data_IF_586649704086
#
_entry.id   IF_586649704086
#
_cell.length_a   1.000
_cell.length_b   1.000
_cell.length_c   1.000
_cell.angle_alpha   90.00
_cell.angle_beta   90.00
_cell.angle_gamma   90.00
#
_symmetry.space_group_name_H-M   'P 1'
#
loop_
_entity.id
_entity.type
_entity.pdbx_description
1 polymer ?
#
# COMPACT_ATOMS: atom_id res chain seq x y z
N UNK A 1 -35.80 -23.65 -60.79
CA UNK A 1 -35.97 -24.13 -59.23
C UNK A 1 -35.01 -24.85 -59.19
N UNK A 2 -34.28 -24.17 -57.88
CA UNK A 2 -32.45 -23.44 -58.08
C UNK A 2 -31.49 -24.56 -57.89
N UNK A 3 -30.45 -24.22 -58.20
CA UNK A 3 -29.10 -24.74 -57.50
C UNK A 3 -27.89 -23.64 -57.40
N UNK A 4 -27.82 -22.83 -56.70
CA UNK A 4 -26.87 -21.79 -56.14
C UNK A 4 -26.13 -22.40 -54.69
N UNK A 5 -24.78 -21.68 -54.56
CA UNK A 5 -23.69 -21.53 -55.69
C UNK A 5 -22.12 -21.54 -54.85
N UNK A 6 -21.19 -21.72 -55.75
CA UNK A 6 -20.12 -21.91 -55.17
C UNK A 6 -19.85 -20.77 -55.82
N UNK A 7 -18.81 -20.14 -54.82
CA UNK A 7 -18.36 -18.84 -54.76
C UNK A 7 -16.85 -18.93 -55.36
N UNK A 8 -16.38 -17.63 -56.42
CA UNK A 8 -15.30 -17.21 -56.84
C UNK A 8 -13.81 -17.19 -56.47
N UNK A 9 -12.94 -17.58 -56.84
CA UNK A 9 -11.63 -17.08 -55.76
C UNK A 9 -10.80 -15.83 -56.50
N UNK A 10 -10.20 -15.20 -55.56
CA UNK A 10 -9.67 -14.27 -56.18
C UNK A 10 -8.69 -13.80 -55.19
N UNK A 11 -7.07 -14.02 -55.49
CA UNK A 11 -6.34 -12.89 -55.27
C UNK A 11 -5.36 -12.78 -54.19
N UNK A 12 -4.73 -13.71 -53.81
CA UNK A 12 -3.14 -13.22 -52.83
C UNK A 12 -2.55 -12.12 -53.67
N UNK A 13 -2.73 -10.94 -52.28
CA UNK A 13 -1.52 -10.36 -53.12
C UNK A 13 -0.55 -10.22 -51.86
N UNK A 14 0.62 -9.92 -52.98
CA UNK A 14 1.94 -10.04 -52.41
C UNK A 14 2.32 -8.58 -51.71
N UNK A 15 2.59 -8.62 -50.22
CA UNK A 15 3.52 -7.06 -49.92
C UNK A 15 4.94 -7.16 -50.44
N UNK A 16 5.02 -6.43 -51.34
CA UNK A 16 6.18 -4.90 -51.37
C UNK A 16 7.40 -5.64 -50.33
N UNK A 17 8.70 -6.02 -50.94
CA UNK A 17 10.26 -5.34 -50.77
C UNK A 17 10.06 -3.89 -49.51
N UNK A 18 10.23 -4.37 -48.48
CA UNK A 18 10.61 -2.78 -47.42
C UNK A 18 12.27 -2.85 -47.94
N UNK A 19 12.25 -1.55 -48.20
CA UNK A 19 14.00 -1.15 -48.29
C UNK A 19 13.95 -0.64 -46.51
N UNK A 20 15.57 -1.30 -46.70
CA UNK A 20 16.35 -1.48 -45.20
C UNK A 20 16.37 0.07 -45.21
N UNK A 21 15.69 0.54 -44.03
CA UNK A 21 15.72 1.63 -43.18
C UNK A 21 17.18 1.64 -41.95
N UNK A 22 18.20 2.38 -42.55
CA UNK A 22 19.74 1.86 -41.63
C UNK A 22 19.26 2.72 -40.11
N UNK A 23 18.90 1.79 -39.33
CA UNK A 23 18.81 2.49 -37.66
C UNK A 23 19.88 3.61 -37.85
N UNK A 24 19.24 5.35 -37.93
CA UNK A 24 20.23 5.92 -36.87
C UNK A 24 20.71 5.49 -35.35
N UNK A 25 21.37 4.73 -35.42
CA UNK A 25 22.29 5.08 -34.06
C UNK A 25 22.58 5.96 -33.41
N UNK A 26 21.43 6.49 -32.93
CA UNK A 26 21.53 8.06 -32.55
C UNK A 26 21.71 7.76 -30.59
N UNK A 27 22.81 6.79 -30.29
CA UNK A 27 23.53 7.56 -29.26
C UNK A 27 23.52 9.03 -29.22
N UNK A 28 22.60 9.38 -28.30
CA UNK A 28 22.51 10.78 -28.46
C UNK A 28 23.94 11.26 -27.43
N UNK A 29 24.94 11.85 -28.29
CA UNK A 29 26.18 12.33 -27.32
C UNK A 29 25.35 13.99 -26.89
N UNK A 30 24.96 13.55 -25.94
CA UNK A 30 24.86 14.85 -25.32
C UNK A 30 26.20 15.86 -25.12
N UNK A 31 25.89 16.78 -25.84
CA UNK A 31 27.04 17.87 -26.43
C UNK A 31 27.91 18.11 -24.53
N UNK A 32 29.33 17.89 -24.98
CA UNK A 32 30.26 17.79 -23.89
C UNK A 32 30.16 19.32 -23.09
N UNK A 33 29.30 20.56 -23.83
CA UNK A 33 29.07 21.89 -23.22
C UNK A 33 27.53 21.47 -22.46
N UNK A 34 26.84 20.41 -23.06
CA UNK A 34 25.34 20.72 -21.86
C UNK A 34 25.97 19.31 -20.58
N UNK A 35 27.19 19.01 -20.62
CA UNK A 35 27.34 18.03 -19.72
C UNK A 35 28.16 19.19 -18.53
N UNK A 36 29.11 19.85 -19.51
CA UNK A 36 29.12 21.18 -18.13
C UNK A 36 28.18 22.02 -17.79
N UNK A 37 27.46 22.58 -18.67
CA UNK A 37 25.75 23.19 -17.87
C UNK A 37 25.82 22.28 -16.75
N UNK A 38 25.15 21.42 -16.78
CA UNK A 38 24.63 20.43 -15.76
C UNK A 38 25.56 20.22 -14.50
N UNK A 39 26.62 20.90 -14.29
CA UNK A 39 27.49 20.74 -13.39
C UNK A 39 27.04 22.26 -12.50
N UNK A 40 26.94 23.69 -13.71
CA UNK A 40 26.75 24.55 -12.79
C UNK A 40 25.15 24.67 -12.62
N UNK A 41 23.90 24.16 -12.99
CA UNK A 41 22.88 24.47 -13.07
C UNK A 41 22.44 23.60 -12.29
N UNK A 42 21.16 23.77 -11.40
CA UNK A 42 20.56 22.50 -10.86
C UNK A 42 19.01 22.98 -11.63
N UNK A 43 19.23 21.46 -12.50
CA UNK A 43 17.91 21.23 -13.65
C UNK A 43 16.86 21.10 -12.73
N UNK A 44 16.10 21.62 -12.57
CA UNK A 44 14.38 21.30 -12.39
C UNK A 44 14.03 21.32 -13.73
N UNK A 45 12.72 20.23 -14.22
CA UNK A 45 12.08 20.41 -15.30
C UNK A 45 10.49 19.61 -14.94
N UNK A 46 9.86 19.89 -14.20
CA UNK A 46 8.51 19.70 -13.96
C UNK A 46 7.33 19.62 -15.46
N UNK A 47 6.85 18.21 -15.90
CA UNK A 47 5.67 18.22 -16.61
C UNK A 47 4.28 18.45 -16.01
N UNK A 48 3.84 19.35 -15.99
CA UNK A 48 2.69 19.90 -15.11
C UNK A 48 1.33 19.23 -15.92
N UNK A 49 1.25 19.37 -17.10
CA UNK A 49 0.59 19.18 -18.01
C UNK A 49 0.42 17.38 -17.93
N UNK A 50 1.34 16.43 -17.65
CA UNK A 50 1.28 15.37 -17.11
C UNK A 50 -0.02 15.12 -17.17
N UNK A 51 -1.31 13.97 -17.56
CA UNK A 51 -2.24 13.68 -17.03
C UNK A 51 -2.99 12.34 -17.49
N UNK A 52 -1.71 11.27 -17.60
CA UNK A 52 -2.55 9.75 -18.04
C UNK A 52 -2.61 9.09 -16.75
N UNK A 53 -1.78 9.07 -15.45
CA UNK A 53 -2.02 8.57 -14.35
C UNK A 53 -3.57 8.90 -14.41
N UNK A 54 -4.76 9.23 -15.11
CA UNK A 54 -6.18 9.79 -14.49
C UNK A 54 -7.07 8.61 -15.72
N UNK A 55 -6.14 8.28 -16.67
CA UNK A 55 -6.86 6.66 -17.37
C UNK A 55 -7.25 6.17 -16.67
N UNK A 56 -6.39 5.52 -15.20
CA UNK A 56 -6.55 4.38 -14.25
C UNK A 56 -7.41 5.21 -13.66
N UNK A 57 -8.33 6.46 -13.28
CA UNK A 57 -9.15 6.63 -12.13
C UNK A 57 -10.26 6.02 -12.09
N UNK A 58 -11.11 5.78 -10.91
CA UNK A 58 -12.10 5.20 -10.36
C UNK A 58 -12.62 6.24 -9.80
N UNK A 59 -14.20 5.91 -10.01
CA UNK A 59 -15.17 6.92 -9.53
C UNK A 59 -15.89 6.27 -9.09
N UNK A 60 -16.08 7.05 -7.91
CA UNK A 60 -17.55 6.14 -6.85
C UNK A 60 -18.62 7.21 -6.79
N UNK A 61 -20.18 7.00 -6.64
CA UNK A 61 -21.02 7.90 -6.45
C UNK A 61 -21.75 7.62 -5.66
N UNK A 62 -22.08 8.75 -4.71
CA UNK A 62 -23.54 8.63 -3.36
C UNK A 62 -23.91 10.04 -4.04
N UNK A 63 -25.52 9.68 -3.62
CA UNK A 63 -26.14 11.46 -3.86
C UNK A 63 -25.96 12.33 -3.24
N UNK A 64 -24.83 12.66 -2.91
CA UNK A 64 -24.40 13.56 -1.89
C UNK A 64 -23.21 14.39 -2.51
N UNK A 65 -22.62 13.14 -3.43
CA UNK A 65 -20.82 13.54 -3.59
C UNK A 65 -20.72 12.54 -5.00
N UNK A 66 -19.96 12.91 -6.00
CA UNK A 66 -19.34 11.96 -7.12
C UNK A 66 -17.64 12.35 -6.70
N UNK A 67 -17.07 11.35 -6.35
CA UNK A 67 -15.56 11.20 -6.24
C UNK A 67 -15.07 10.26 -7.22
N UNK A 68 -13.85 10.87 -7.72
CA UNK A 68 -12.84 10.52 -8.59
C UNK A 68 -11.60 10.33 -8.10
N UNK A 69 -10.73 9.12 -7.89
CA UNK A 69 -9.33 9.15 -7.29
C UNK A 69 -8.34 8.24 -8.33
N UNK A 70 -7.05 8.58 -8.21
CA UNK A 70 -6.28 8.25 -9.15
C UNK A 70 -4.95 8.55 -8.61
N UNK A 71 -4.06 7.57 -8.39
CA UNK A 71 -2.76 7.36 -8.14
C UNK A 71 -1.67 7.13 -9.01
N UNK A 72 -0.89 8.36 -9.18
CA UNK A 72 0.50 8.21 -10.29
C UNK A 72 1.29 7.19 -9.73
N UNK A 73 1.90 6.23 -10.83
CA UNK A 73 3.22 5.37 -10.24
C UNK A 73 4.41 6.40 -10.12
N UNK A 74 5.29 6.07 -9.67
CA UNK A 74 6.67 6.48 -9.05
C UNK A 74 7.32 7.59 -9.95
N UNK A 75 7.17 6.70 -11.61
CA UNK A 75 8.05 7.46 -12.81
C UNK A 75 6.58 8.43 -13.10
N UNK A 76 5.65 8.23 -13.07
CA UNK A 76 4.94 9.67 -13.62
C UNK A 76 4.77 10.62 -12.61
N UNK A 77 4.69 10.56 -11.31
CA UNK A 77 5.03 11.43 -10.27
C UNK A 77 6.54 12.03 -10.61
N UNK A 78 7.38 11.12 -10.88
CA UNK A 78 8.76 11.69 -11.01
C UNK A 78 8.78 12.93 -12.47
N UNK A 79 7.59 12.44 -13.10
CA UNK A 79 7.47 13.75 -14.57
C UNK A 79 6.89 14.54 -14.41
N UNK A 80 5.48 14.22 -13.58
CA UNK A 80 4.69 15.27 -13.29
C UNK A 80 5.35 16.60 -12.20
N UNK A 81 6.07 16.30 -11.20
CA UNK A 81 6.71 16.98 -10.11
C UNK A 81 7.68 17.47 -10.22
N UNK A 82 8.64 16.68 -11.39
CA UNK A 82 10.15 17.59 -12.02
C UNK A 82 10.77 16.59 -10.60
N UNK A 83 10.48 15.70 -9.73
CA UNK A 83 11.73 15.09 -8.56
C UNK A 83 11.23 14.26 -8.13
N UNK A 84 11.98 12.88 -7.89
CA UNK A 84 11.39 11.51 -7.05
C UNK A 84 10.95 11.73 -6.15
N UNK A 85 9.82 12.09 -5.80
CA UNK A 85 8.68 11.96 -4.02
C UNK A 85 8.92 11.01 -3.78
N UNK A 86 8.19 9.50 -4.87
CA UNK A 86 8.79 8.00 -4.35
C UNK A 86 9.73 7.78 -3.44
N UNK A 87 11.05 8.11 -4.15
CA UNK A 87 11.81 7.89 -2.94
C UNK A 87 12.21 8.89 -1.75
N UNK A 88 11.67 10.01 -1.30
CA UNK A 88 11.57 10.27 -0.38
C UNK A 88 10.00 9.91 0.44
N UNK A 89 9.48 8.79 0.32
CA UNK A 89 8.09 8.50 1.12
C UNK A 89 6.93 8.75 0.74
N UNK A 90 7.13 9.78 -0.01
CA UNK A 90 5.64 10.42 -0.51
C UNK A 90 5.28 10.15 -2.25
N UNK A 91 3.83 9.94 -1.81
CA UNK A 91 3.09 9.32 -2.78
C UNK A 91 1.91 10.66 -3.10
N UNK A 92 1.74 10.89 -4.05
CA UNK A 92 0.43 11.76 -4.31
C UNK A 92 -0.61 10.87 -4.76
N UNK A 93 -1.79 11.45 -4.40
CA UNK A 93 -3.09 11.12 -4.66
C UNK A 93 -4.09 12.15 -5.35
N UNK A 94 -4.17 11.71 -6.36
CA UNK A 94 -4.93 12.63 -7.06
C UNK A 94 -6.68 12.74 -6.86
N UNK A 95 -7.57 13.61 -6.55
CA UNK A 95 -8.52 13.43 -6.12
C UNK A 95 -9.58 14.70 -6.49
N UNK A 96 -10.73 14.56 -7.23
CA UNK A 96 -11.73 14.95 -8.31
C UNK A 96 -13.13 15.14 -7.19
N UNK A 97 -13.32 15.95 -6.45
CA UNK A 97 -14.72 15.79 -5.74
C UNK A 97 -15.41 16.79 -6.26
N UNK A 98 -17.22 16.29 -7.02
CA UNK A 98 -17.93 16.86 -7.14
C UNK A 98 -18.92 17.06 -5.97
N UNK A 99 -19.54 18.55 -5.75
CA UNK A 99 -20.42 18.00 -4.01
C UNK A 99 -22.03 18.57 -4.51
N UNK A 100 -22.32 17.29 -4.59
CA UNK A 100 -24.22 17.28 -5.16
C UNK A 100 -24.97 17.34 -3.82
N UNK A 101 -24.18 17.83 -2.81
CA UNK A 101 -25.28 18.04 -1.48
C UNK A 101 -25.78 19.59 -1.57
N UNK A 102 -27.10 19.60 -0.51
CA UNK A 102 -27.29 21.19 -0.65
C UNK A 102 -26.56 22.32 0.44
N UNK A 103 -25.70 21.42 1.42
CA UNK A 103 -24.44 22.11 1.67
C UNK A 103 -23.07 22.20 1.44
N UNK A 104 -22.32 22.83 2.27
CA UNK A 104 -20.91 22.63 2.10
C UNK A 104 -20.76 21.01 2.56
N UNK A 105 -19.58 20.65 1.82
CA UNK A 105 -18.81 19.58 2.52
C UNK A 105 -17.17 19.56 2.30
N UNK A 106 -16.90 19.27 3.85
CA UNK A 106 -15.24 19.58 3.98
C UNK A 106 -15.03 18.21 4.02
N UNK A 107 -13.33 17.68 2.96
CA UNK A 107 -12.63 16.78 3.26
C UNK A 107 -11.98 16.85 4.39
N UNK A 108 -12.16 15.47 4.73
CA UNK A 108 -10.89 15.08 6.18
C UNK A 108 -9.99 14.62 5.26
N UNK A 109 -8.71 15.82 5.17
CA UNK A 109 -7.57 14.64 4.53
C UNK A 109 -6.64 13.52 5.78
N UNK A 110 -7.23 13.66 6.62
CA UNK A 110 -6.29 13.01 7.67
C UNK A 110 -6.88 11.37 8.05
N UNK A 111 -8.02 11.17 7.38
CA UNK A 111 -8.97 10.18 6.97
C UNK A 111 -8.29 9.20 5.71
N UNK A 112 -7.67 10.26 4.59
CA UNK A 112 -7.12 9.20 3.49
C UNK A 112 -5.11 9.18 4.34
N UNK A 113 -4.69 10.30 5.05
CA UNK A 113 -3.65 9.83 5.70
C UNK A 113 -3.32 10.51 6.82
N UNK A 114 -3.45 10.05 8.64
CA UNK A 114 -3.04 11.25 9.35
C UNK A 114 -1.52 11.24 8.94
N UNK A 115 -0.71 11.08 8.46
CA UNK A 115 1.05 11.61 8.52
C UNK A 115 0.93 12.58 6.62
N UNK A 116 -0.18 12.87 6.19
CA UNK A 116 0.07 13.64 5.03
C UNK A 116 0.77 14.88 5.38
N UNK A 117 1.53 14.58 3.60
CA UNK A 117 2.07 16.54 3.68
C UNK A 117 1.54 17.50 3.38
N UNK A 118 1.90 18.72 3.63
CA UNK A 118 0.98 19.83 2.82
C UNK A 118 1.89 19.94 1.95
N UNK A 119 1.07 20.75 1.14
CA UNK A 119 2.24 20.91 -0.70
C UNK A 119 3.68 21.47 -0.42
N UNK A 120 3.54 22.11 0.42
CA UNK A 120 5.13 23.02 0.92
C UNK A 120 5.70 22.21 1.26
N UNK A 121 5.73 21.53 2.03
CA UNK A 121 6.18 20.36 3.24
C UNK A 121 7.19 19.24 2.23
N UNK A 122 5.87 18.77 1.68
CA UNK A 122 6.51 18.08 0.35
C UNK A 122 7.09 18.20 -0.87
N UNK A 123 6.80 19.57 -1.14
CA UNK A 123 8.38 20.75 -2.12
C UNK A 123 9.50 20.70 -1.07
N UNK A 124 9.76 20.64 0.32
CA UNK A 124 10.79 21.38 0.95
C UNK A 124 11.58 19.67 1.08
N UNK A 125 10.62 18.81 1.44
CA UNK A 125 11.27 17.47 1.37
C UNK A 125 12.39 17.23 0.20
N UNK A 126 11.81 17.29 -0.60
CA UNK A 126 12.34 17.40 -2.34
C UNK A 126 13.18 18.26 -2.87
N UNK A 127 13.28 19.56 -1.95
CA UNK A 127 14.64 20.69 -1.95
C UNK A 127 16.00 19.80 -2.86
N UNK A 128 16.67 20.87 -3.50
CA UNK A 128 17.67 20.66 -3.65
C UNK A 128 18.63 21.36 -2.47
N UNK A 129 19.25 20.54 -1.95
CA UNK A 129 20.28 20.81 -1.09
C UNK A 129 21.88 20.11 -1.39
N UNK A 130 22.99 20.96 -1.23
CA UNK A 130 24.44 21.79 -1.53
C UNK A 130 24.95 21.03 -0.45
N UNK A 131 24.68 22.22 0.82
CA UNK A 131 25.82 21.77 2.20
C UNK A 131 26.10 20.10 2.30
N UNK A 132 24.71 19.57 2.57
CA UNK A 132 25.01 17.77 2.92
C UNK A 132 25.94 17.20 1.93
N UNK A 133 25.87 17.66 1.08
CA UNK A 133 26.94 17.09 -0.08
C UNK A 133 28.88 17.56 0.12
N UNK A 134 28.30 19.16 0.69
CA UNK A 134 29.98 19.27 1.35
C UNK A 134 30.47 18.93 2.66
N UNK A 135 29.47 18.33 3.38
CA UNK A 135 29.93 18.53 4.83
C UNK A 135 30.49 16.38 4.78
N UNK A 136 30.40 15.80 3.57
CA UNK A 136 30.88 14.64 3.77
C UNK A 136 32.21 14.40 3.21
N UNK A 137 32.59 15.50 2.14
CA UNK A 137 34.17 15.47 1.64
C UNK A 137 35.16 15.66 2.69
N UNK A 138 35.14 16.60 4.25
CA UNK A 138 36.23 16.44 5.16
C UNK A 138 37.38 17.59 4.74
N UNK A 139 38.33 17.26 5.11
CA UNK A 139 39.76 17.88 4.45
C UNK A 139 40.00 17.58 3.01
N UNK A 140 39.66 16.96 2.42
CA UNK A 140 39.60 16.19 1.32
C UNK A 140 38.99 17.23 -0.10
N UNK A 141 38.25 18.41 0.79
CA UNK A 141 37.73 19.73 0.36
C UNK A 141 38.98 20.67 -1.20
N UNK A 142 39.83 20.23 -0.91
CA UNK A 142 40.84 21.26 -1.17
C UNK A 142 41.40 20.90 -2.75
N UNK A 143 41.16 19.19 -2.80
CA UNK A 143 41.10 18.70 -4.25
C UNK A 143 40.04 19.12 -5.17
N UNK A 144 39.22 19.79 -4.69
CA UNK A 144 38.05 20.34 -5.91
C UNK A 144 37.36 21.57 -5.45
N UNK A 145 38.77 22.60 -5.31
CA UNK A 145 39.25 24.13 -4.90
C UNK A 145 38.46 24.45 -6.39
N UNK A 146 38.99 24.25 -7.49
CA UNK A 146 37.73 24.61 -8.18
C UNK A 146 36.47 24.92 -8.85
N UNK A 147 36.27 23.32 -8.22
CA UNK A 147 34.63 23.65 -8.40
C UNK A 147 33.47 24.38 -6.91
N UNK A 148 34.81 24.74 -6.01
CA UNK A 148 34.48 25.38 -5.16
C UNK A 148 33.55 26.94 -5.60
N UNK A 149 34.43 27.66 -6.73
CA UNK A 149 34.06 28.68 -7.43
C UNK A 149 32.72 28.23 -8.42
N UNK A 150 31.91 27.51 -7.90
CA UNK A 150 31.24 26.68 -8.48
C UNK A 150 29.88 27.30 -8.20
N UNK A 151 30.42 26.68 -6.41
CA UNK A 151 29.01 26.85 -5.50
C UNK A 151 28.08 27.84 -5.70
N UNK A 152 28.44 28.98 -5.71
CA UNK A 152 27.33 30.22 -5.52
C UNK A 152 26.59 30.14 -6.68
N UNK A 153 26.85 30.06 -7.99
CA UNK A 153 25.82 29.81 -8.57
C UNK A 153 25.23 28.27 -8.58
N UNK A 154 25.32 27.56 -8.43
CA UNK A 154 24.74 26.11 -8.20
C UNK A 154 23.94 26.52 -6.50
N UNK A 155 24.20 27.35 -5.98
CA UNK A 155 23.64 27.64 -4.78
C UNK A 155 22.05 28.55 -5.29
N UNK A 156 22.72 29.49 -6.31
CA UNK A 156 21.53 30.18 -6.44
C UNK A 156 20.39 29.40 -7.76
N UNK A 157 20.91 28.81 -8.10
CA UNK A 157 19.71 27.98 -9.44
C UNK A 157 19.34 27.14 -8.22
N UNK A 158 19.61 26.59 -7.47
CA UNK A 158 19.32 25.72 -6.01
C UNK A 158 18.01 26.43 -6.29
N UNK A 159 18.54 27.47 -5.40
CA UNK A 159 17.17 28.24 -5.20
C UNK A 159 16.16 28.96 -5.68
N UNK A 160 16.58 29.30 -6.99
CA UNK A 160 15.50 29.16 -7.91
C UNK A 160 14.58 28.17 -8.09
N UNK A 161 15.49 26.58 -8.83
CA UNK A 161 14.90 25.76 -8.25
C UNK A 161 13.72 25.43 -7.43
N UNK A 162 14.16 25.11 -5.88
CA UNK A 162 13.29 25.15 -4.98
C UNK A 162 12.07 26.20 -4.75
N UNK A 163 12.19 27.36 -5.04
CA UNK A 163 11.52 28.59 -5.28
C UNK A 163 9.93 27.79 -6.60
N UNK A 164 10.57 27.53 -7.68
CA UNK A 164 9.56 26.91 -8.65
C UNK A 164 9.02 25.65 -8.26
N UNK A 165 9.75 25.24 -7.29
CA UNK A 165 9.02 23.44 -7.02
C UNK A 165 8.13 23.86 -5.88
N UNK A 166 8.56 24.57 -5.23
CA UNK A 166 7.33 25.22 -5.01
C UNK A 166 5.66 25.68 -4.72
N UNK A 167 5.68 26.39 -5.70
CA UNK A 167 4.88 26.82 -6.63
C UNK A 167 4.07 25.66 -7.60
N UNK A 168 4.99 24.59 -7.89
CA UNK A 168 4.48 23.90 -8.85
C UNK A 168 3.29 22.36 -7.18
N UNK A 169 3.96 22.48 -6.35
CA UNK A 169 3.45 21.54 -5.48
C UNK A 169 2.09 21.83 -4.88
N UNK A 170 2.93 23.83 -4.60
CA UNK A 170 1.28 24.59 -4.54
C UNK A 170 -0.10 24.56 -5.28
N UNK A 171 0.58 24.26 -6.32
CA UNK A 171 -0.48 24.68 -7.48
C UNK A 171 -1.14 23.31 -7.76
N UNK A 172 -0.73 22.33 -7.66
CA UNK A 172 -1.28 21.05 -7.81
C UNK A 172 -1.68 20.51 -6.39
N UNK A 173 -1.33 20.62 -5.34
CA UNK A 173 -1.81 20.27 -4.12
C UNK A 173 -3.44 20.72 -3.87
N UNK A 174 -4.13 19.22 -3.17
CA UNK A 174 -5.48 19.73 -2.78
C UNK A 174 -5.68 21.19 -1.67
N UNK A 175 -6.19 21.78 -2.04
CA UNK A 175 -6.63 23.23 -1.13
C UNK A 175 -7.92 22.65 -0.50
N UNK A 176 -7.52 22.85 0.98
CA UNK A 176 -8.74 22.09 2.43
C UNK A 176 -9.38 23.44 2.24
N UNK A 177 -10.77 23.84 1.82
CA UNK A 177 -11.55 24.38 2.04
C UNK A 177 -12.93 24.03 1.83
N UNK A 178 -14.32 24.36 2.41
CA UNK A 178 -15.17 24.33 2.07
C UNK A 178 -15.66 24.12 0.55
N UNK A 179 -16.13 22.68 0.09
CA UNK A 179 -16.76 22.98 -1.28
C UNK A 179 -18.15 23.04 -1.42
N UNK A 180 -18.36 24.08 -1.91
CA UNK A 180 -19.93 24.69 -2.30
C UNK A 180 -21.12 23.73 -2.77
N UNK A 181 -21.88 23.49 -2.52
CA UNK A 181 -22.95 23.39 -4.04
C UNK A 181 -22.60 23.43 -5.08
N UNK A 182 -22.52 22.40 -5.78
CA UNK A 182 -22.40 21.72 -7.15
C UNK A 182 -21.02 22.57 -7.56
N UNK A 183 -19.99 22.66 -6.40
CA UNK A 183 -18.67 22.86 -6.61
C UNK A 183 -18.11 22.00 -7.23
N UNK A 184 -17.04 21.68 -8.57
CA UNK A 184 -15.82 20.62 -8.64
C UNK A 184 -14.71 21.01 -8.18
N UNK A 185 -14.10 20.78 -6.85
CA UNK A 185 -12.76 20.51 -6.75
C UNK A 185 -11.42 19.32 -7.18
N UNK A 186 -10.28 20.00 -7.85
CA UNK A 186 -9.56 19.00 -8.10
C UNK A 186 -7.75 19.49 -7.55
N UNK A 187 -7.06 18.55 -7.04
CA UNK A 187 -5.88 18.43 -6.63
C UNK A 187 -5.45 17.13 -5.86
N UNK A 188 -4.13 17.01 -5.62
CA UNK A 188 -3.09 16.08 -4.91
C UNK A 188 -2.81 16.14 -3.66
N UNK A 189 -4.00 15.32 -2.84
CA UNK A 189 -2.86 14.76 -1.65
C UNK A 189 -1.70 14.20 -1.34
N UNK A 190 -1.18 14.62 -0.74
CA UNK A 190 0.48 14.35 -0.45
C UNK A 190 0.43 13.38 0.52
N UNK A 191 -0.06 11.89 0.11
CA UNK A 191 0.40 10.92 1.30
C UNK A 191 1.66 10.21 1.51
N UNK A 192 2.22 9.46 2.85
CA UNK A 192 3.01 8.49 3.01
C UNK A 192 3.06 7.36 1.43
N UNK A 193 4.03 6.91 1.73
CA UNK A 193 3.80 5.74 0.40
C UNK A 193 3.26 4.48 0.66
N UNK A 194 2.03 3.96 -0.08
CA UNK A 194 1.78 2.62 0.40
C UNK A 194 2.00 1.32 -0.56
N UNK A 195 2.79 0.38 -0.11
CA UNK A 195 3.11 -0.67 -1.11
C UNK A 195 1.87 -1.40 -1.90
N UNK A 196 2.04 -1.57 -3.27
CA UNK A 196 0.94 -2.45 -3.78
C UNK A 196 -0.51 -1.68 -3.85
N UNK A 197 -1.17 -1.83 -3.07
CA UNK A 197 -2.64 -1.29 -3.27
C UNK A 197 -2.57 -0.10 -2.52
N UNK A 198 -2.94 1.64 -2.66
CA UNK A 198 -2.74 2.54 -2.19
C UNK A 198 -4.27 2.28 -1.52
N UNK A 199 -4.76 2.57 -0.26
CA UNK A 199 -6.41 2.61 0.12
C UNK A 199 -6.38 4.28 0.24
N UNK A 200 -7.36 4.58 -0.26
CA UNK A 200 -7.71 6.10 -0.14
C UNK A 200 -9.42 6.10 0.57
N UNK A 201 -9.30 6.82 1.62
CA UNK A 201 -10.67 6.90 2.46
C UNK A 201 -10.83 8.16 2.73
N UNK A 202 -12.25 8.55 1.48
CA UNK A 202 -12.59 9.96 1.44
C UNK A 202 -13.75 10.30 2.66
N UNK A 203 -13.64 11.42 3.52
CA UNK A 203 -14.54 11.43 4.24
C UNK A 203 -15.29 12.89 4.18
N UNK A 204 -15.84 13.06 3.50
CA UNK A 204 -16.65 14.39 3.31
C UNK A 204 -17.57 14.28 4.52
N UNK A 205 -17.53 15.58 4.87
CA UNK A 205 -18.35 16.64 6.77
C UNK A 205 -19.14 17.11 6.15
N UNK A 206 -20.50 17.31 5.79
CA UNK A 206 -21.25 18.38 5.97
C UNK A 206 -20.60 19.05 6.96
N UNK A 207 -20.36 20.60 6.34
CA UNK A 207 -20.35 21.92 6.99
C UNK A 207 -21.44 23.06 6.87
N UNK A 208 -21.89 22.75 7.66
CA UNK A 208 -22.59 23.95 8.27
C UNK A 208 -22.64 25.46 8.89
N UNK A 209 -23.14 26.87 8.50
CA UNK A 209 -22.94 27.53 9.31
C UNK A 209 -22.60 27.66 10.56
N UNK A 210 -21.84 28.14 11.51
CA UNK A 210 -21.69 28.50 12.60
C UNK A 210 -23.18 28.56 14.34
N UNK A 211 -23.62 29.66 13.02
CA UNK A 211 -25.07 29.95 13.83
C UNK A 211 -25.82 29.06 14.01
N UNK A 212 -25.87 28.05 12.56
CA UNK A 212 -26.48 27.03 12.85
C UNK A 212 -26.30 25.68 14.20
N UNK A 213 -24.91 25.23 13.87
CA UNK A 213 -24.57 24.80 14.45
C UNK A 213 -24.47 25.08 16.18
N UNK A 214 -24.29 26.17 16.59
CA UNK A 214 -24.46 26.53 17.92
C UNK A 214 -26.48 26.93 18.01
N UNK A 215 -27.37 26.64 17.07
CA UNK A 215 -28.53 26.99 17.27
C UNK A 215 -28.76 25.23 17.83
N UNK A 216 -28.55 24.44 17.02
CA UNK A 216 -28.45 22.97 16.89
C UNK A 216 -28.08 22.35 18.40
N UNK A 217 -26.98 22.90 18.97
CA UNK A 217 -26.26 22.72 20.60
C UNK A 217 -27.44 23.12 21.60
N UNK A 218 -27.79 24.08 21.26
CA UNK A 218 -28.80 25.16 21.93
C UNK A 218 -30.11 24.15 21.91
N UNK A 219 -30.48 23.90 21.06
CA UNK A 219 -32.07 23.44 20.70
C UNK A 219 -32.04 21.53 19.80
N UNK A 220 -31.17 20.45 20.67
CA UNK A 220 -31.47 19.38 19.92
C UNK A 220 -33.09 18.42 19.08
N UNK A 221 -32.82 18.73 18.37
CA UNK A 221 -33.69 17.98 17.54
C UNK A 221 -34.65 18.95 15.92
N UNK A 222 -33.91 20.36 16.23
CA UNK A 222 -34.18 21.19 15.50
C UNK A 222 -33.58 20.96 13.77
N UNK A 223 -33.07 19.95 13.25
CA UNK A 223 -32.35 19.73 12.19
C UNK A 223 -31.73 18.67 11.65
N UNK A 224 -31.92 18.73 10.06
CA UNK A 224 -31.54 17.53 9.69
C UNK A 224 -30.11 17.16 9.88
N UNK A 225 -29.40 15.74 10.47
CA UNK A 225 -28.09 16.08 10.41
C UNK A 225 -27.59 15.06 9.56
N UNK A 226 -27.33 15.71 8.48
CA UNK A 226 -26.77 15.11 7.25
C UNK A 226 -25.73 14.27 7.36
N UNK A 227 -25.24 12.64 7.35
CA UNK A 227 -24.69 11.94 7.60
C UNK A 227 -23.04 12.39 6.47
N UNK A 228 -21.62 11.88 7.17
CA UNK A 228 -20.91 12.24 6.47
C UNK A 228 -20.67 11.38 4.96
N UNK A 229 -20.49 11.62 4.08
CA UNK A 229 -19.93 10.74 2.69
C UNK A 229 -18.67 10.27 3.10
N UNK A 230 -18.94 8.91 2.99
CA UNK A 230 -17.45 7.86 3.59
C UNK A 230 -17.58 6.86 2.63
N UNK A 231 -16.68 7.21 1.45
CA UNK A 231 -15.77 5.85 0.61
C UNK A 231 -14.49 5.72 0.15
N UNK A 232 -14.09 4.55 0.55
CA UNK A 232 -13.05 3.87 0.24
C UNK A 232 -12.81 3.15 -1.33
N UNK A 233 -11.46 3.60 -1.85
CA UNK A 233 -11.25 3.20 -2.73
C UNK A 233 -9.92 2.31 -2.94
N UNK A 234 -9.80 1.40 -3.71
CA UNK A 234 -8.34 0.94 -3.30
C UNK A 234 -7.66 0.98 -4.82
N UNK A 235 -6.56 1.49 -4.30
CA UNK A 235 -5.70 2.15 -6.24
C UNK A 235 -4.67 0.68 -6.40
N UNK A 236 -4.72 0.46 -7.33
CA UNK A 236 -3.38 -0.88 -7.60
C UNK A 236 -2.09 0.59 -7.94
N UNK A 237 -1.05 0.18 -7.55
CA UNK A 237 0.26 0.69 -7.57
C UNK A 237 1.26 0.34 -8.23
N UNK A 238 1.12 0.79 -9.84
CA UNK A 238 1.98 -0.08 -10.55
C UNK A 238 3.28 0.17 -9.76
N UNK A 239 4.20 -1.54 -9.89
CA UNK A 239 5.60 -0.66 -10.01
C UNK A 239 5.83 -1.88 -8.05
N UNK A 240 4.84 -2.59 -8.10
CA UNK A 240 5.58 -3.59 -6.64
C UNK A 240 4.80 -4.84 -6.77
N UNK A 241 5.34 -5.41 -6.61
CA UNK A 241 5.37 -7.14 -6.35
C UNK A 241 4.91 -7.86 -5.19
N UNK A 242 3.29 -7.04 -4.89
CA UNK A 242 2.36 -7.72 -4.03
C UNK A 242 2.16 -9.43 -3.59
N UNK A 243 2.06 -10.17 -2.98
CA UNK A 243 1.73 -11.70 -3.16
C UNK A 243 0.68 -11.72 -3.62
N UNK A 244 -0.34 -11.05 -3.34
CA UNK A 244 -1.79 -11.37 -3.83
C UNK A 244 -2.32 -10.82 -5.48
N UNK A 245 -1.17 -9.96 -6.10
CA UNK A 245 -1.19 -9.20 -7.40
C UNK A 245 -0.79 -10.40 -8.05
N UNK A 246 0.39 -11.39 -7.93
CA UNK A 246 0.36 -12.61 -9.14
C UNK A 246 -0.74 -13.64 -9.05
N UNK A 247 -1.45 -13.66 -7.77
CA UNK A 247 -2.52 -14.71 -7.57
C UNK A 247 -3.76 -14.56 -8.34
N UNK A 248 -4.18 -15.95 -8.42
CA UNK A 248 -5.61 -15.86 -9.05
C UNK A 248 -6.04 -16.27 -8.24
N UNK A 249 -7.09 -15.42 -7.39
CA UNK A 249 -8.04 -16.10 -6.09
C UNK A 249 -9.11 -17.10 -7.06
N UNK A 250 -9.76 -16.80 -8.24
CA UNK A 250 -10.34 -18.13 -8.74
C UNK A 250 -9.75 -19.48 -9.20
N UNK A 251 -8.62 -19.11 -9.24
CA UNK A 251 -8.20 -20.54 -9.57
C UNK A 251 -7.62 -21.11 -8.45
N UNK A 252 -7.60 -20.28 -6.67
CA UNK A 252 -7.09 -21.15 -5.62
C UNK A 252 -8.50 -21.72 -5.26
N UNK A 253 -9.75 -20.42 -5.34
CA UNK A 253 -10.65 -21.34 -4.64
C UNK A 253 -11.45 -21.11 -5.79
N UNK A 254 -11.91 -22.15 -6.77
CA UNK A 254 -13.02 -22.62 -8.19
C UNK A 254 -14.27 -22.11 -7.54
N UNK A 255 -15.37 -21.66 -7.81
CA UNK A 255 -16.78 -21.94 -7.56
C UNK A 255 -16.91 -23.45 -7.33
N UNK A 256 -16.46 -24.10 -7.88
CA UNK A 256 -17.03 -25.68 -7.30
C UNK A 256 -16.66 -26.45 -6.78
N UNK A 257 -15.25 -25.54 -6.12
CA UNK A 257 -14.76 -26.39 -4.63
C UNK A 257 -15.54 -25.37 -3.38
N UNK A 258 -16.18 -24.57 -3.23
CA UNK A 258 -16.83 -23.71 -2.44
C UNK A 258 -17.55 -24.34 -1.51
N UNK A 259 -17.20 -24.52 -0.36
CA UNK A 259 -17.93 -25.50 0.87
C UNK A 259 -18.64 -24.70 1.62
N UNK A 260 -20.28 -24.30 1.58
CA UNK A 260 -21.08 -23.43 2.62
C UNK A 260 -20.58 -24.35 3.57
N UNK A 261 -20.51 -23.42 5.02
CA UNK A 261 -21.15 -23.93 6.12
C UNK A 261 -22.03 -23.73 6.82
N UNK A 262 -22.45 -23.93 7.83
CA UNK A 262 -23.60 -23.87 9.03
C UNK A 262 -22.36 -22.90 10.33
N UNK A 263 -23.33 -22.24 11.20
CA UNK A 263 -22.67 -21.31 12.40
C UNK A 263 -22.40 -23.16 13.39
N UNK A 264 -23.28 -24.49 12.72
CA UNK A 264 -23.22 -25.31 13.63
C UNK A 264 -21.81 -26.22 13.23
N UNK A 265 -21.28 -26.20 12.21
CA UNK A 265 -20.21 -27.02 11.10
C UNK A 265 -19.26 -26.08 11.01
N UNK A 266 -19.47 -24.91 11.40
CA UNK A 266 -18.18 -23.82 10.95
C UNK A 266 -16.74 -24.34 12.09
N UNK A 267 -17.36 -24.77 13.49
CA UNK A 267 -16.36 -24.73 14.75
C UNK A 267 -15.73 -25.47 14.73
N UNK A 268 -15.89 -27.18 14.29
CA UNK A 268 -15.61 -28.48 14.14
C UNK A 268 -14.68 -28.64 13.07
N UNK A 269 -15.19 -27.72 11.68
CA UNK A 269 -14.61 -27.82 10.49
C UNK A 269 -12.91 -26.72 11.10
N UNK A 270 -12.68 -25.66 11.53
CA UNK A 270 -11.70 -25.02 11.97
C UNK A 270 -11.15 -25.86 12.92
N UNK A 271 -11.50 -26.64 13.80
CA UNK A 271 -10.56 -27.08 14.45
C UNK A 271 -9.76 -28.41 14.09
N UNK A 272 -10.76 -28.69 12.93
CA UNK A 272 -10.09 -29.65 12.23
C UNK A 272 -8.71 -29.55 11.42
N UNK A 273 -8.75 -28.35 11.22
CA UNK A 273 -7.59 -28.02 10.22
C UNK A 273 -6.44 -27.44 10.96
N UNK A 274 -4.99 -27.32 9.60
CA UNK A 274 -3.65 -27.73 10.23
C UNK A 274 -3.33 -26.66 11.65
N UNK A 275 -3.14 -27.22 12.86
CA UNK A 275 -2.31 -26.24 13.95
C UNK A 275 -1.72 -25.42 13.59
N UNK A 276 -0.85 -25.68 12.52
CA UNK A 276 0.87 -25.12 12.46
C UNK A 276 0.94 -24.94 11.21
N UNK A 277 1.55 -24.17 11.11
CA UNK A 277 2.62 -23.52 9.60
C UNK A 277 3.51 -24.54 9.54
N UNK A 278 4.48 -24.82 7.87
CA UNK A 278 5.29 -26.04 7.91
C UNK A 278 6.56 -25.13 7.07
N UNK A 279 6.88 -26.05 6.59
CA UNK A 279 8.40 -25.65 5.72
C UNK A 279 8.06 -26.16 4.43
N UNK A 280 8.49 -25.73 2.99
CA UNK A 280 7.62 -26.54 1.86
C UNK A 280 7.87 -27.53 1.80
N UNK A 281 8.34 -28.56 2.27
CA UNK A 281 8.33 -29.77 2.29
C UNK A 281 7.11 -30.69 3.54
N UNK A 282 7.02 -29.77 3.99
CA UNK A 282 5.96 -30.45 5.59
C UNK A 282 6.71 -30.85 6.59
N UNK A 283 8.10 -30.83 6.15
CA UNK A 283 8.43 -31.86 7.36
C UNK A 283 8.80 -31.12 8.78
N UNK A 284 8.56 -30.04 9.15
CA UNK A 284 8.82 -29.34 9.97
C UNK A 284 7.82 -28.36 10.35
N UNK A 285 6.89 -28.09 11.48
CA UNK A 285 6.48 -27.22 12.17
C UNK A 285 6.85 -25.96 12.22
N UNK A 286 6.20 -25.09 11.94
CA UNK A 286 6.19 -23.50 12.32
C UNK A 286 5.30 -23.03 13.15
N UNK A 287 5.04 -21.24 13.20
CA UNK A 287 4.22 -20.91 13.80
C UNK A 287 2.58 -21.34 13.89
N UNK A 288 2.12 -21.04 15.00
CA UNK A 288 0.58 -21.47 15.15
C UNK A 288 -0.29 -20.56 14.35
N UNK A 289 -1.04 -21.95 13.29
CA UNK A 289 -2.22 -20.66 12.44
C UNK A 289 -3.34 -20.34 14.25
N UNK A 290 -3.04 -19.28 14.34
CA UNK A 290 -3.80 -18.80 15.69
C UNK A 290 -4.87 -17.68 15.32
N UNK A 291 -5.29 -17.48 13.85
CA UNK A 291 -6.24 -16.47 13.22
C UNK A 291 -6.97 -16.94 12.14
N UNK A 292 -8.59 -16.80 12.83
CA UNK A 292 -9.49 -17.15 11.29
C UNK A 292 -10.59 -15.47 10.67
N UNK A 293 -10.21 -15.46 9.60
CA UNK A 293 -10.43 -14.23 9.36
C UNK A 293 -11.85 -14.43 7.94
N UNK A 294 -13.43 -13.97 7.96
CA UNK A 294 -14.26 -14.77 7.75
C UNK A 294 -14.95 -12.72 7.06
N UNK A 295 -14.54 -12.90 5.54
CA UNK A 295 -14.95 -11.84 4.67
C UNK A 295 -14.52 -11.76 3.50
N UNK A 296 -15.26 -11.12 2.89
CA UNK A 296 -14.29 -10.63 0.97
C UNK A 296 -12.87 -10.35 1.26
N UNK A 297 -11.97 -10.61 -0.14
CA UNK A 297 -11.35 -9.89 -0.10
C UNK A 297 -10.76 -8.63 -0.33
N UNK A 298 -12.07 -7.60 -0.45
CA UNK A 298 -12.41 -6.40 -0.22
C UNK A 298 -12.32 -6.03 0.94
N UNK A 299 -13.53 -6.42 1.81
CA UNK A 299 -13.23 -6.57 2.87
C UNK A 299 -12.41 -6.46 3.88
N UNK A 300 -11.69 -7.65 3.97
CA UNK A 300 -10.40 -8.09 4.33
C UNK A 300 -9.43 -7.04 4.14
N UNK A 301 -9.09 -6.83 2.82
CA UNK A 301 -8.13 -5.38 2.80
C UNK A 301 -8.30 -4.17 2.89
N UNK A 302 -9.73 -4.04 2.94
CA UNK A 302 -10.46 -2.08 3.91
C UNK A 302 -10.42 -2.40 5.07
N UNK A 303 -10.60 -3.22 5.98
CA UNK A 303 -10.52 -3.98 7.46
C UNK A 303 -9.15 -2.98 8.02
N UNK A 304 -8.06 -3.60 6.68
CA UNK A 304 -6.68 -4.02 7.30
C UNK A 304 -5.72 -2.68 6.66
N UNK A 305 -6.05 -2.40 5.53
CA UNK A 305 -5.16 -1.29 5.08
C UNK A 305 -5.14 0.28 5.61
N UNK A 306 -6.17 0.39 6.33
CA UNK A 306 -5.69 1.86 7.04
C UNK A 306 -4.70 1.44 8.11
N UNK A 307 -3.81 0.43 8.42
CA UNK A 307 -3.69 0.67 9.51
C UNK A 307 -2.19 -0.64 9.50
N UNK A 308 -2.24 -1.79 8.31
CA UNK A 308 -1.26 -2.41 8.31
C UNK A 308 -0.56 -2.63 6.62
N UNK A 309 1.03 -2.53 7.09
CA UNK A 309 1.19 -1.95 5.91
C UNK A 309 1.37 -3.44 4.64
N UNK A 310 1.05 -3.21 3.60
CA UNK A 310 1.19 -5.23 2.72
C UNK A 310 2.75 -5.54 2.82
N UNK A 311 3.50 -6.58 2.52
CA UNK A 311 4.61 -6.93 2.40
C UNK A 311 5.18 -7.38 0.82
N UNK A 312 6.27 -7.21 0.35
CA UNK A 312 6.99 -7.70 -0.60
C UNK A 312 7.32 -9.30 -0.54
N UNK A 313 6.68 -10.05 -1.73
CA UNK A 313 7.23 -11.49 -1.88
C UNK A 313 8.88 -11.74 -2.16
N UNK A 314 9.11 -12.56 -1.56
CA UNK A 314 10.87 -12.74 -1.75
C UNK A 314 10.71 -13.39 -2.77
N UNK A 315 11.65 -12.59 -4.00
CA UNK A 315 12.38 -12.48 -5.36
C UNK A 315 13.85 -12.11 -5.21
N UNK A 316 14.60 -12.97 -5.64
CA UNK A 316 16.06 -12.70 -5.76
C UNK A 316 16.07 -11.37 -6.59
N UNK A 317 15.32 -10.94 -7.28
CA UNK A 317 15.53 -9.15 -7.20
C UNK A 317 14.80 -8.13 -6.18
N UNK A 318 13.98 -8.70 -5.35
CA UNK A 318 13.82 -8.00 -4.46
C UNK A 318 15.09 -8.24 -3.53
N UNK A 319 15.42 -9.50 -2.87
CA UNK A 319 16.70 -9.62 -2.07
C UNK A 319 17.94 -8.29 -2.55
N UNK A 320 18.07 -8.39 -3.69
CA UNK A 320 19.12 -7.56 -4.25
C UNK A 320 18.90 -5.78 -3.87
N UNK A 321 17.44 -5.57 -4.03
CA UNK A 321 17.19 -4.30 -3.74
C UNK A 321 17.59 -3.83 -2.26
N UNK A 322 16.83 -5.14 -0.96
CA UNK A 322 16.77 -5.21 0.43
C UNK A 322 18.73 -4.80 0.78
N UNK A 323 19.45 -5.43 0.55
CA UNK A 323 20.65 -5.54 -0.22
C UNK A 323 21.19 -4.10 -0.43
N UNK A 324 20.97 -3.31 -1.17
CA UNK A 324 20.92 -2.19 -1.75
C UNK A 324 20.24 -0.85 -0.75
N UNK A 325 19.34 -1.28 -0.43
CA UNK A 325 18.55 -0.41 0.48
C UNK A 325 19.20 -0.48 2.07
N UNK A 326 19.40 -1.36 2.44
CA UNK A 326 20.67 -1.41 3.78
C UNK A 326 21.71 -1.03 3.73
N UNK A 327 22.78 -0.91 2.48
CA UNK A 327 24.07 -0.35 2.55
C UNK A 327 24.29 1.12 2.16
N UNK A 328 22.96 1.50 1.83
CA UNK A 328 22.94 3.26 1.28
C UNK A 328 21.93 3.99 2.93
N UNK A 329 21.75 3.22 3.67
CA UNK A 329 21.32 3.88 5.14
C UNK A 329 19.29 4.53 4.64
N UNK A 330 18.66 3.94 3.85
CA UNK A 330 17.47 4.63 3.92
C UNK A 330 16.69 3.40 4.54
N UNK A 331 15.94 3.72 5.34
CA UNK A 331 14.51 2.95 5.97
C UNK A 331 13.92 2.11 5.25
N UNK A 332 13.83 0.58 5.00
CA UNK A 332 13.43 0.13 4.20
C UNK A 332 12.36 -0.62 4.89
N UNK A 333 11.21 0.19 5.37
CA UNK A 333 10.03 -0.33 5.62
C UNK A 333 9.28 -2.08 5.53
N UNK A 334 9.86 -2.36 4.63
CA UNK A 334 9.13 -3.58 3.60
C UNK A 334 9.78 -4.54 3.35
N UNK A 335 10.29 -5.04 4.64
CA UNK A 335 11.30 -6.65 4.54
C UNK A 335 10.75 -7.39 4.37
N UNK A 336 11.15 -8.31 3.08
CA UNK A 336 10.03 -9.52 2.81
C UNK A 336 10.12 -10.61 3.82
N UNK A 337 8.83 -11.20 3.90
CA UNK A 337 8.29 -11.87 4.99
C UNK A 337 9.35 -13.48 4.14
N UNK A 338 9.39 -13.62 5.28
CA UNK A 338 10.11 -15.82 4.60
C UNK A 338 8.75 -16.53 5.09
N UNK A 339 8.42 -17.08 3.85
CA UNK A 339 7.66 -17.92 3.27
C UNK A 339 7.12 -19.26 4.22
N UNK A 340 5.65 -19.02 4.59
CA UNK A 340 5.62 -20.00 5.47
C UNK A 340 4.30 -20.68 4.41
N UNK A 341 4.08 -22.24 4.67
CA UNK A 341 3.05 -23.18 4.03
C UNK A 341 2.10 -23.56 5.08
N UNK A 342 0.84 -23.50 4.60
CA UNK A 342 0.02 -24.21 4.94
C UNK A 342 -1.20 -24.40 3.92
N UNK A 343 -1.87 -26.03 3.84
CA UNK A 343 -2.57 -26.88 3.12
C UNK A 343 -1.60 -27.24 1.65
N UNK A 344 -0.33 -27.12 1.84
CA UNK A 344 0.39 -27.79 0.67
C UNK A 344 1.06 -26.23 -0.05
N UNK A 345 0.60 -25.10 0.28
CA UNK A 345 1.29 -23.77 -0.60
C UNK A 345 1.85 -22.73 -0.05
N UNK A 346 2.85 -21.65 0.06
CA UNK A 346 2.47 -20.43 0.68
C UNK A 346 1.23 -19.90 1.24
N UNK A 347 1.34 -18.68 1.69
CA UNK A 347 0.69 -17.89 2.02
C UNK A 347 0.40 -17.29 0.74
N UNK A 348 -1.49 -16.27 0.79
CA UNK A 348 -2.04 -16.43 -0.26
C UNK A 348 -1.65 -14.26 -0.15
N UNK A 349 -2.04 -13.99 0.87
CA UNK A 349 -2.00 -12.60 1.52
C UNK A 349 -0.83 -12.26 2.63
N UNK A 350 0.59 -11.30 2.69
CA UNK A 350 0.99 -11.18 4.06
C UNK A 350 0.95 -9.74 3.80
N UNK A 351 0.80 -9.36 5.42
CA UNK A 351 0.78 -8.08 5.64
C UNK A 351 1.35 -8.09 6.88
N UNK A 352 1.87 -6.47 7.01
CA UNK A 352 2.85 -6.43 8.36
C UNK A 352 2.51 -5.05 8.89
N UNK A 353 2.55 -4.97 10.33
CA UNK A 353 2.23 -3.77 11.06
C UNK A 353 3.69 -3.19 11.81
N UNK A 354 4.11 -1.76 11.22
CA UNK A 354 5.50 -1.43 11.96
C UNK A 354 4.95 -0.10 12.64
N UNK A 355 5.47 -0.07 14.15
CA UNK A 355 5.55 0.81 14.75
C UNK A 355 6.50 1.95 14.54
N UNK A 356 7.59 1.65 14.96
CA UNK A 356 8.62 2.97 15.17
C UNK A 356 9.91 2.61 13.82
N UNK A 357 10.20 0.94 13.94
CA UNK A 357 11.35 0.85 13.35
C UNK A 357 11.20 -0.59 12.71
N UNK A 358 11.75 -0.62 11.56
CA UNK A 358 12.03 -1.80 10.89
C UNK A 358 11.88 -3.53 12.07
N UNK A 359 12.32 -3.35 12.76
CA UNK A 359 12.79 -4.07 13.98
C UNK A 359 12.03 -4.73 14.76
N UNK A 360 10.93 -4.45 14.61
CA UNK A 360 9.53 -4.48 15.88
C UNK A 360 8.44 -4.64 15.07
N UNK A 361 7.75 -5.55 14.34
CA UNK A 361 6.65 -5.78 13.58
C UNK A 361 6.08 -6.45 14.12
N UNK A 362 4.79 -6.65 13.50
CA UNK A 362 3.46 -7.19 13.51
C UNK A 362 3.19 -8.38 11.96
N UNK A 363 3.58 -9.68 11.86
CA UNK A 363 3.12 -10.38 10.73
C UNK A 363 2.06 -11.05 10.69
N UNK A 364 1.18 -10.66 9.52
CA UNK A 364 -0.13 -11.48 9.59
C UNK A 364 0.44 -11.98 8.32
N UNK A 365 -0.19 -13.41 8.21
CA UNK A 365 0.04 -14.51 6.78
C UNK A 365 -1.45 -14.76 6.72
N UNK A 366 -2.27 -15.01 5.47
CA UNK A 366 -4.09 -15.71 5.43
C UNK A 366 -3.34 -16.89 4.12
N UNK A 367 -3.77 -17.72 4.09
CA UNK A 367 -4.65 -18.83 3.47
C UNK A 367 -6.11 -18.86 3.47
N UNK A 368 -6.52 -18.73 1.93
CA UNK A 368 -8.26 -18.61 1.66
C UNK A 368 -7.91 -20.06 2.06
N UNK A 369 -9.45 -20.59 2.31
CA UNK A 369 -9.91 -21.97 2.50
C UNK A 369 -11.31 -22.38 1.51
N UNK A 370 -11.71 -23.16 1.32
CA UNK A 370 -12.95 -23.88 0.61
C UNK A 370 -14.04 -23.41 1.14
N UNK A 371 -14.31 -23.11 2.45
CA UNK A 371 -15.27 -22.90 3.27
C UNK A 371 -15.51 -21.52 2.79
N UNK A 372 -16.82 -21.54 2.97
CA UNK A 372 -17.90 -20.42 3.25
C UNK A 372 -18.79 -20.04 4.13
N UNK A 373 -18.91 -19.10 4.55
CA UNK A 373 -20.11 -18.82 6.27
C UNK A 373 -20.65 -17.75 5.37
N UNK A 374 -21.81 -17.66 5.39
CA UNK A 374 -23.08 -16.63 4.86
C UNK A 374 -22.53 -16.07 4.07
N UNK A 375 -22.05 -17.08 2.81
CA UNK A 375 -21.54 -16.49 1.38
C UNK A 375 -20.48 -15.72 1.64
N UNK A 376 -20.16 -15.62 2.58
CA UNK A 376 -18.27 -15.48 2.95
C UNK A 376 -17.25 -16.30 2.91
N UNK A 377 -15.87 -15.27 2.13
CA UNK A 377 -14.66 -16.57 2.29
C UNK A 377 -14.25 -16.83 3.89
N UNK A 378 -13.97 -18.36 3.82
CA UNK A 378 -13.31 -18.25 4.85
C UNK A 378 -11.36 -18.07 5.07
N UNK A 379 -10.91 -17.25 5.40
CA UNK A 379 -9.32 -17.43 5.42
C UNK A 379 -8.73 -18.11 7.15
N UNK A 380 -7.58 -18.72 7.11
CA UNK A 380 -6.91 -19.30 8.16
C UNK A 380 -5.94 -18.39 8.00
N UNK A 381 -5.17 -18.04 9.32
CA UNK A 381 -4.21 -16.76 9.25
C UNK A 381 -2.82 -17.69 10.60
N UNK A 382 -2.03 -16.74 10.57
CA UNK A 382 -0.55 -17.14 11.69
C UNK A 382 -0.47 -15.48 11.42
N UNK A 383 -0.36 -15.01 13.01
CA UNK A 383 0.03 -13.81 13.49
C UNK A 383 0.83 -13.61 14.68
N UNK A 384 2.31 -12.94 14.22
CA UNK A 384 3.18 -13.34 15.22
C UNK A 384 3.94 -11.53 15.14
N UNK A 385 4.50 -11.49 16.64
CA UNK A 385 5.15 -10.08 16.88
C UNK A 385 6.81 -10.48 16.57
N UNK A 386 7.37 -9.93 15.91
CA UNK A 386 9.06 -9.83 16.45
C UNK A 386 9.42 -8.51 17.08
N UNK A 387 10.23 -8.93 17.89
CA UNK A 387 10.37 -8.19 19.37
C UNK A 387 12.17 -8.08 19.20
N UNK A 388 12.76 -8.08 17.83
CA UNK A 388 14.16 -7.93 17.52
C UNK A 388 15.02 -8.51 16.80
N UNK A 389 16.70 -8.71 16.42
CA UNK A 389 16.77 -9.11 15.29
C UNK A 389 17.84 -9.97 15.73
N UNK A 390 18.54 -11.25 15.74
CA UNK A 390 19.22 -12.22 16.60
C UNK A 390 20.00 -12.56 15.25
N UNK A 391 21.22 -13.48 15.56
CA UNK A 391 22.22 -13.77 14.96
C UNK A 391 21.39 -15.30 14.93
N UNK A 392 21.83 -16.35 13.08
CA UNK A 392 21.25 -17.08 13.00
C UNK A 392 21.60 -17.94 12.59
N UNK A 393 22.31 -19.31 11.83
CA UNK A 393 23.14 -19.82 10.92
C UNK A 393 21.82 -20.43 9.74
N UNK A 394 21.02 -20.63 10.16
CA UNK A 394 19.68 -21.07 9.66
C UNK A 394 19.20 -20.07 8.55
N UNK A 395 19.37 -19.01 8.27
CA UNK A 395 18.94 -17.58 7.51
C UNK A 395 20.34 -17.28 6.68
N UNK A 396 20.14 -17.45 4.98
CA UNK A 396 21.12 -16.72 4.64
C UNK A 396 21.73 -15.43 4.62
N UNK A 397 21.09 -14.31 5.96
CA UNK A 397 21.91 -13.02 5.85
C UNK A 397 22.32 -13.17 7.14
N UNK A 398 22.40 -14.73 8.16
CA UNK A 398 23.46 -14.79 9.18
C UNK A 398 22.37 -14.10 9.93
N UNK A 399 21.34 -13.05 9.98
CA UNK A 399 20.29 -12.40 11.24
C UNK A 399 18.77 -13.05 10.55
N UNK A 400 17.83 -13.47 11.84
CA UNK A 400 16.64 -13.54 11.77
C UNK A 400 15.85 -12.62 13.05
N UNK A 401 14.84 -12.21 12.72
CA UNK A 401 13.77 -11.41 13.27
C UNK A 401 13.62 -12.60 14.56
N UNK A 402 13.65 -12.16 16.01
CA UNK A 402 13.18 -12.51 16.84
C UNK A 402 12.14 -12.79 17.24
N UNK A 403 11.07 -13.62 17.55
CA UNK A 403 9.68 -13.69 17.57
C UNK A 403 9.02 -13.47 19.20
N UNK A 404 8.24 -12.82 19.42
CA UNK A 404 7.75 -12.52 20.88
C UNK A 404 6.90 -14.34 21.01
N UNK A 405 7.39 -14.68 22.01
CA UNK A 405 7.30 -16.57 22.69
C UNK A 405 5.66 -16.55 22.81
N UNK A 406 5.09 -15.25 23.15
CA UNK A 406 3.63 -14.87 23.51
C UNK A 406 2.78 -14.59 22.29
N UNK A 407 2.15 -15.66 21.19
CA UNK A 407 1.51 -15.62 20.19
C UNK A 407 0.10 -15.40 20.31
N UNK A 408 -0.08 -14.99 21.46
CA UNK A 408 -1.61 -14.88 21.80
C UNK A 408 -1.54 -13.83 21.85
N UNK A 409 -0.55 -12.66 22.52
CA UNK A 409 -0.87 -11.33 22.70
C UNK A 409 -0.86 -10.64 20.71
N UNK A 410 0.08 -10.86 20.00
CA UNK A 410 -0.10 -10.60 18.86
C UNK A 410 -1.38 -11.25 18.35
N UNK A 411 -1.85 -12.33 18.25
CA UNK A 411 -3.65 -12.56 18.02
C UNK A 411 -4.28 -11.62 18.46
N UNK A 412 -4.30 -11.52 19.49
CA UNK A 412 -5.33 -10.70 20.45
C UNK A 412 -5.63 -9.22 19.91
N UNK A 413 -4.12 -8.77 20.06
CA UNK A 413 -3.78 -7.66 19.06
C UNK A 413 -4.51 -7.47 17.92
N UNK A 414 -4.68 -7.95 16.89
CA UNK A 414 -5.57 -8.36 15.90
C UNK A 414 -6.79 -8.03 15.97
N UNK A 415 -7.42 -8.57 16.68
CA UNK A 415 -9.03 -8.24 17.55
C UNK A 415 -9.23 -6.88 17.54
N UNK A 416 -8.72 -6.29 19.07
CA UNK A 416 -8.46 -5.44 19.32
C UNK A 416 -8.46 -4.39 18.49
N UNK A 417 -7.39 -4.19 17.54
CA UNK A 417 -7.19 -3.49 16.37
C UNK A 417 -8.06 -3.43 15.70
N UNK A 418 -8.62 -4.35 14.84
CA UNK A 418 -10.38 -4.12 14.21
C UNK A 418 -11.31 -3.90 14.85
N UNK A 419 -12.03 -4.27 16.22
CA UNK A 419 -12.70 -3.43 16.98
C UNK A 419 -12.44 -2.29 17.31
N UNK A 420 -11.10 -1.59 17.33
CA UNK A 420 -11.20 -0.12 17.28
C UNK A 420 -11.47 0.70 16.35
N UNK A 421 -10.98 -0.25 15.25
CA UNK A 421 -11.50 0.49 13.79
C UNK A 421 -13.23 0.26 13.56
N UNK A 422 -14.06 0.16 14.31
CA UNK A 422 -15.34 -0.76 14.16
C UNK A 422 -15.49 -1.84 12.56
N UNK A 423 -14.08 -2.37 13.06
CA UNK A 423 -14.67 -3.17 11.54
C UNK A 423 -14.91 -4.75 11.79
N UNK A 424 -15.45 -5.19 12.93
CA UNK A 424 -15.90 -6.44 13.19
C UNK A 424 -17.02 -6.66 13.57
N UNK A 425 -17.93 -7.63 12.97
CA UNK A 425 -18.92 -7.25 13.21
C UNK A 425 -19.11 -8.31 14.12
N UNK A 426 -18.27 -10.10 14.50
CA UNK A 426 -18.67 -10.24 15.68
C UNK A 426 -17.00 -11.15 15.94
N UNK A 427 -16.49 -11.57 16.90
CA UNK A 427 -15.56 -12.35 16.91
C UNK A 427 -15.51 -13.46 18.53
N UNK A 428 -14.75 -13.86 18.29
CA UNK A 428 -14.74 -15.34 19.26
C UNK A 428 -13.41 -16.19 19.41
N UNK A 429 -13.29 -17.24 19.60
CA UNK A 429 -12.32 -18.33 20.07
C UNK A 429 -12.55 -19.65 19.66
N UNK A 430 -12.02 -20.62 19.10
CA UNK A 430 -12.06 -21.90 18.44
C UNK A 430 -10.87 -22.58 18.87
N UNK A 431 -10.76 -24.18 18.71
CA UNK A 431 -9.61 -24.99 19.06
C UNK A 431 -9.13 -25.22 18.01
N UNK A 432 -7.92 -25.74 18.07
CA UNK A 432 -7.33 -26.56 17.13
C UNK A 432 -5.81 -26.14 17.03
N UNK A 433 -4.93 -25.51 17.57
CA UNK A 433 -3.55 -25.09 17.75
C UNK A 433 -3.27 -26.44 18.70
N UNK A 434 -3.85 -26.65 19.55
CA UNK A 434 -3.09 -26.94 20.96
C UNK A 434 -2.35 -26.24 22.03
N UNK A 435 -2.32 -26.79 22.90
CA UNK A 435 -1.87 -25.86 23.77
C UNK A 435 -0.13 -26.03 24.33
N UNK A 436 0.14 -25.27 24.84
CA UNK A 436 1.86 -25.25 25.09
C UNK A 436 1.94 -24.34 26.07
N UNK A 437 2.40 -24.65 27.02
CA UNK A 437 2.81 -23.57 28.54
C UNK A 437 4.20 -22.51 28.40
N UNK A 438 4.83 -21.29 28.69
CA UNK A 438 6.26 -20.70 28.62
C UNK A 438 7.27 -21.80 29.95
N UNK A 439 7.10 -23.20 30.35
CA UNK A 439 7.99 -23.93 30.91
C UNK A 439 8.13 -25.21 29.91
N UNK A 440 6.98 -25.36 29.12
CA UNK A 440 7.07 -26.57 27.77
C UNK A 440 6.75 -26.22 26.51
N UNK A 441 7.71 -25.09 25.99
CA UNK A 441 7.33 -24.13 24.71
C UNK A 441 7.79 -24.94 23.28
N UNK A 442 7.01 -24.96 22.30
CA UNK A 442 7.04 -25.25 21.09
C UNK A 442 7.88 -24.11 20.67
N UNK A 443 8.47 -25.14 19.42
CA UNK A 443 9.62 -23.84 17.97
C UNK A 443 9.03 -23.70 17.43
N UNK A 444 8.98 -22.51 16.52
CA UNK A 444 8.70 -22.87 15.01
C UNK A 444 9.89 -22.52 14.42
N UNK A 445 9.92 -22.40 12.77
CA UNK A 445 11.13 -22.88 11.80
C UNK A 445 12.57 -22.50 12.23
N UNK A 446 12.48 -21.02 12.60
CA UNK A 446 13.80 -20.41 12.98
C UNK A 446 13.87 -21.05 14.32
N UNK A 447 13.32 -21.52 15.44
CA UNK A 447 13.74 -22.21 16.00
C UNK A 447 13.52 -21.09 17.81
N UNK A 448 12.24 -19.96 17.26
CA UNK A 448 12.12 -19.44 18.49
C UNK A 448 11.44 -20.23 19.41
N UNK A 449 11.40 -20.35 20.66
CA UNK A 449 10.26 -20.81 21.22
C UNK A 449 8.98 -19.80 21.08
N UNK A 450 7.78 -20.50 21.40
CA UNK A 450 6.74 -19.61 21.24
C UNK A 450 5.53 -21.09 22.14
N UNK A 451 4.86 -20.20 23.48
CA UNK A 451 3.41 -20.20 24.12
C UNK A 451 1.97 -20.52 23.48
N UNK A 452 1.01 -20.92 23.76
CA UNK A 452 -0.59 -20.00 23.29
C UNK A 452 -1.31 -21.08 24.36
N UNK A 453 -2.68 -20.37 24.64
CA UNK A 453 -3.84 -20.98 24.98
C UNK A 453 -4.16 -21.99 24.05
N UNK A 454 -3.99 -22.27 22.42
CA UNK A 454 -4.13 -23.36 21.75
C UNK A 454 -5.38 -23.22 21.15
N UNK A 455 -5.64 -21.77 20.79
CA UNK A 455 -7.03 -21.09 20.10
C UNK A 455 -6.68 -20.79 19.04
N UNK A 456 -7.64 -20.51 18.14
CA UNK A 456 -7.67 -19.87 17.18
C UNK A 456 -8.55 -18.50 17.27
N UNK A 457 -8.39 -17.31 16.88
CA UNK A 457 -9.31 -15.99 17.01
C UNK A 457 -10.36 -15.99 15.75
N UNK A 458 -11.34 -16.02 15.75
CA UNK A 458 -12.21 -16.13 14.74
C UNK A 458 -12.90 -14.73 14.30
N UNK A 459 -12.78 -14.12 13.57
CA UNK A 459 -13.07 -12.61 13.50
C UNK A 459 -14.20 -12.81 11.84
N UNK A 460 -15.59 -12.02 12.59
CA UNK A 460 -15.86 -11.49 11.29
C UNK A 460 -15.95 -10.75 11.06
N UNK A 461 -15.78 -9.81 9.75
CA UNK A 461 -15.40 -8.48 9.53
C UNK A 461 -16.44 -7.94 8.77
N UNK A 462 -16.73 -6.60 8.97
CA UNK A 462 -17.87 -5.99 8.93
C UNK A 462 -17.07 -4.90 7.33
N UNK A 463 -17.85 -4.71 6.53
CA UNK A 463 -17.86 -3.80 5.00
C UNK A 463 -17.90 -2.28 5.23
N UNK A 464 -18.65 -1.93 6.65
CA UNK A 464 -18.74 -0.52 6.79
C UNK A 464 -18.55 -0.49 8.43
N UNK A 465 -18.65 0.53 8.67
CA UNK A 465 -17.62 0.94 10.20
C UNK A 465 -19.22 0.64 11.27
N UNK A 466 -18.86 -0.52 12.18
CA UNK A 466 -19.99 -0.80 13.17
C UNK A 466 -19.85 0.33 14.46
N UNK A 467 -20.36 1.86 14.10
CA UNK A 467 -20.37 2.84 15.48
C UNK A 467 -19.08 3.25 15.39
#
# INVERSE_FOLDING_TARGET
MPSLPAASPTRRSTPSSTPRARWPSNVSVVPLWGRLWRLLITQYLPDEGYAAYRDRAVTQEEPRARITVAVPSAAESRRLFGVDVAKRGIQPVWLRIENRSPGSLRLQTVTIDPKYFTPLEAAGVNHFSITKRLSAFGAMSWLFYPLLLLVPLKLLTAWWANGRMDKVFHRHGFRLRPIVTGETVEGFVFTTVDLGTKVVHVRLTPLEPLRQSIGRLLHPGSGDNAPPVDLVFMMPVPGIAADYLDRDFAAIRPPASVEPCTPDDLVPRLEAMPAATTNACGTKTGDPANLVVVGTFETLLGAFAARWDESETISLKTCWKTVKAFLLGSSYRYSPVSALHLFGRVQDIALQRTRHSINERIHLRLWLTPLSFDGQPVWVGQVSRDIGVRFTTKAWNLTTHRIDPDVDESRDYVIEDLVAAGRVKAAGYVGGVGTCTPDAPRRNLTGDPFFTDGKRAVILLSASRTN
#
